data_IF_588476527245
#
_entry.id   IF_588476527245
#
_cell.length_a   1.000
_cell.length_b   1.000
_cell.length_c   1.000
_cell.angle_alpha   90.00
_cell.angle_beta   90.00
_cell.angle_gamma   90.00
#
_symmetry.space_group_name_H-M   'P 1'
#
loop_
_entity.id
_entity.type
_entity.pdbx_description
1 polymer ?
#
# COMPACT_ATOMS: atom_id res chain seq x y z
N UNK A 1 -36.58 39.45 -15.54
CA UNK A 1 -36.46 40.64 -15.82
C UNK A 1 -34.80 40.93 -16.75
N UNK A 2 -34.91 40.43 -17.25
CA UNK A 2 -34.52 41.49 -18.71
C UNK A 2 -33.36 42.14 -18.61
N UNK A 3 -32.45 42.31 -19.49
CA UNK A 3 -32.01 42.59 -20.34
C UNK A 3 -30.82 42.28 -21.14
N UNK A 4 -30.95 41.82 -22.67
CA UNK A 4 -29.74 41.70 -23.56
C UNK A 4 -29.18 42.95 -24.10
N UNK A 5 -28.24 42.62 -24.48
CA UNK A 5 -27.85 43.90 -25.41
C UNK A 5 -26.83 43.66 -26.67
N UNK A 6 -27.33 43.13 -27.88
CA UNK A 6 -26.28 42.73 -29.06
C UNK A 6 -25.39 43.56 -29.54
N UNK A 7 -24.65 43.58 -30.24
CA UNK A 7 -24.08 44.96 -31.51
C UNK A 7 -23.36 43.77 -32.13
N UNK A 8 -23.78 44.25 -33.45
CA UNK A 8 -23.53 43.82 -34.89
C UNK A 8 -22.28 44.80 -35.38
N UNK A 9 -20.98 43.67 -36.47
CA UNK A 9 -20.91 44.00 -37.41
C UNK A 9 -20.11 45.46 -37.81
N UNK A 10 -19.02 45.26 -38.91
CA UNK A 10 -18.92 45.90 -39.97
C UNK A 10 -17.72 45.01 -40.72
N UNK A 11 -17.90 44.36 -41.69
CA UNK A 11 -16.74 44.37 -42.70
C UNK A 11 -16.63 45.32 -43.25
N UNK A 12 -15.39 45.69 -43.61
CA UNK A 12 -15.26 46.88 -45.23
C UNK A 12 -14.29 45.61 -45.97
N UNK A 13 -14.80 45.75 -47.34
CA UNK A 13 -14.33 44.70 -48.30
C UNK A 13 -13.63 46.47 -49.39
N UNK A 14 -12.78 46.23 -49.68
CA UNK A 14 -11.97 47.85 -50.51
C UNK A 14 -11.31 46.64 -51.81
N UNK A 15 -11.97 46.67 -52.93
CA UNK A 15 -11.40 46.02 -54.08
C UNK A 15 -10.91 47.58 -54.79
N UNK A 16 -9.26 47.49 -55.48
CA UNK A 16 -8.54 48.11 -56.31
C UNK A 16 -8.29 47.55 -57.52
N UNK A 17 -8.93 47.73 -58.74
CA UNK A 17 -8.48 47.01 -59.65
C UNK A 17 -7.54 47.84 -60.79
N UNK A 18 -6.99 47.01 -61.96
CA UNK A 18 -5.45 47.96 -62.02
C UNK A 18 -5.53 48.80 -63.28
N UNK A 19 -4.70 48.93 -63.59
CA UNK A 19 -4.10 50.42 -64.44
C UNK A 19 -2.76 49.52 -65.85
N UNK A 20 -3.02 49.41 -66.97
CA UNK A 20 -2.08 48.85 -68.06
C UNK A 20 -1.59 50.71 -68.30
N UNK A 21 -0.28 50.31 -68.58
CA UNK A 21 0.43 51.35 -69.62
C UNK A 21 1.69 50.63 -70.13
N UNK A 22 1.42 50.63 -71.60
CA UNK A 22 2.51 50.06 -72.36
C UNK A 22 3.85 50.67 -72.84
N UNK A 23 4.86 50.03 -73.63
CA UNK A 23 5.47 50.52 -74.30
C UNK A 23 6.78 51.36 -73.88
N UNK A 24 7.87 50.77 -74.27
CA UNK A 24 9.48 50.99 -74.72
C UNK A 24 10.43 50.60 -74.75
N UNK A 25 10.84 50.20 -75.97
CA UNK A 25 12.05 49.07 -76.65
C UNK A 25 13.25 50.05 -76.36
N UNK A 26 14.30 49.71 -75.75
CA UNK A 26 15.62 49.88 -76.03
C UNK A 26 16.54 48.75 -75.61
N UNK A 27 17.63 48.79 -76.08
CA UNK A 27 18.58 48.14 -76.21
C UNK A 27 19.13 46.50 -75.81
N UNK A 28 19.85 45.66 -76.18
CA UNK A 28 20.57 44.26 -75.82
C UNK A 28 21.95 44.58 -75.08
N UNK A 29 21.75 44.12 -74.13
CA UNK A 29 23.86 44.30 -73.32
C UNK A 29 24.11 43.00 -73.97
N UNK A 30 25.78 42.20 -74.29
CA UNK A 30 25.82 41.02 -74.77
C UNK A 30 26.02 40.63 -73.24
N UNK A 31 25.85 39.04 -73.56
CA UNK A 31 25.83 38.19 -72.04
C UNK A 31 27.38 38.37 -71.66
N UNK A 32 27.21 38.66 -70.31
CA UNK A 32 28.60 38.23 -69.43
C UNK A 32 27.98 36.94 -68.68
N UNK A 33 29.46 36.32 -68.78
CA UNK A 33 29.36 35.04 -68.19
C UNK A 33 29.15 34.38 -66.81
N UNK A 34 27.69 34.00 -66.71
CA UNK A 34 27.14 33.36 -65.89
C UNK A 34 27.95 32.72 -64.93
N UNK A 35 28.22 33.40 -63.14
CA UNK A 35 28.98 32.58 -62.18
C UNK A 35 27.44 32.29 -61.41
N UNK A 36 27.76 30.75 -61.75
CA UNK A 36 26.90 29.62 -61.13
C UNK A 36 26.71 30.23 -59.77
N UNK A 37 25.98 29.98 -59.37
CA UNK A 37 25.13 30.29 -57.70
C UNK A 37 25.63 28.83 -57.38
N UNK A 38 25.64 28.86 -55.78
CA UNK A 38 25.95 27.65 -55.09
C UNK A 38 24.85 27.07 -55.03
N UNK A 39 24.10 25.70 -55.23
CA UNK A 39 23.34 25.24 -55.30
C UNK A 39 22.85 24.81 -53.86
N UNK A 40 22.02 25.78 -53.29
CA UNK A 40 21.44 25.44 -51.97
C UNK A 40 20.85 24.30 -51.75
N UNK A 41 21.45 23.44 -50.76
CA UNK A 41 21.15 22.13 -50.18
C UNK A 41 20.03 22.20 -49.53
N UNK A 42 19.27 21.84 -49.63
CA UNK A 42 18.01 21.60 -49.51
C UNK A 42 17.89 21.71 -47.72
N UNK A 43 17.15 22.46 -47.15
CA UNK A 43 17.31 22.10 -45.24
C UNK A 43 16.95 21.35 -44.93
N UNK A 44 17.40 19.77 -44.14
CA UNK A 44 16.59 18.82 -43.90
C UNK A 44 15.20 19.31 -43.45
N UNK A 45 13.82 19.26 -43.76
CA UNK A 45 12.53 19.33 -43.39
C UNK A 45 12.25 18.98 -41.93
N UNK A 46 11.97 19.62 -41.27
CA UNK A 46 12.43 19.51 -39.42
C UNK A 46 11.22 18.04 -39.46
N UNK A 47 11.77 17.05 -39.54
CA UNK A 47 11.22 15.52 -39.12
C UNK A 47 10.18 15.75 -37.92
N UNK A 48 9.18 15.33 -38.72
CA UNK A 48 7.18 15.91 -36.95
C UNK A 48 8.42 14.70 -35.98
N UNK A 49 8.06 15.60 -34.86
CA UNK A 49 8.54 15.05 -33.39
C UNK A 49 7.70 13.90 -33.26
N UNK A 50 8.16 12.36 -32.82
CA UNK A 50 6.82 11.49 -32.76
C UNK A 50 5.82 11.54 -31.84
N UNK A 51 5.00 10.92 -32.41
CA UNK A 51 3.54 11.02 -32.23
C UNK A 51 3.69 10.71 -30.30
N UNK A 52 3.13 11.46 -29.32
CA UNK A 52 3.20 10.58 -27.83
C UNK A 52 2.93 10.02 -28.05
N UNK A 53 3.20 8.43 -26.90
CA UNK A 53 3.07 7.42 -26.67
C UNK A 53 1.99 7.55 -25.34
N UNK A 54 0.39 6.69 -25.44
CA UNK A 54 0.07 6.72 -24.19
C UNK A 54 -0.19 5.45 -23.64
N UNK A 55 0.02 5.58 -22.29
CA UNK A 55 0.56 4.41 -21.12
C UNK A 55 -1.27 4.62 -20.93
N UNK A 56 -2.09 3.34 -19.93
CA UNK A 56 -2.65 3.05 -19.47
C UNK A 56 -2.72 2.65 -18.04
N UNK A 57 -3.33 3.73 -17.03
CA UNK A 57 -2.89 3.72 -15.65
C UNK A 57 -4.49 3.20 -15.13
N UNK A 58 -4.22 2.65 -14.18
CA UNK A 58 -6.15 1.93 -13.32
C UNK A 58 -5.23 2.17 -12.02
N UNK A 59 -5.87 2.55 -11.47
CA UNK A 59 -5.75 3.23 -9.73
C UNK A 59 -6.95 3.26 -9.19
N UNK A 60 -6.91 3.26 -7.87
CA UNK A 60 -7.88 3.52 -7.28
C UNK A 60 -8.32 4.91 -6.26
N UNK A 61 -9.09 5.42 -6.20
CA UNK A 61 -9.07 6.45 -5.08
C UNK A 61 -9.32 5.73 -3.14
N UNK A 62 -8.77 6.23 -2.85
CA UNK A 62 -8.23 6.44 -1.00
C UNK A 62 -8.52 7.48 -0.46
N UNK A 63 -8.64 7.74 0.85
CA UNK A 63 -8.45 8.81 1.74
C UNK A 63 -6.87 8.89 2.20
N UNK A 64 -5.79 8.43 1.83
CA UNK A 64 -4.73 8.70 1.43
C UNK A 64 -4.35 9.11 -0.14
N UNK A 65 -4.89 9.03 -1.40
CA UNK A 65 -4.71 9.31 -2.05
C UNK A 65 -5.91 9.31 -3.12
N UNK A 66 -6.41 11.13 -3.66
CA UNK A 66 -6.93 11.60 -4.05
C UNK A 66 -7.89 10.92 -5.83
N UNK A 67 -8.51 10.81 -6.21
CA UNK A 67 -8.34 11.19 -7.80
C UNK A 67 -8.01 12.36 -8.16
N UNK A 68 -7.90 13.26 -7.49
CA UNK A 68 -7.82 14.93 -8.10
C UNK A 68 -6.13 14.58 -8.09
N UNK A 69 -5.32 14.19 -6.38
CA UNK A 69 -3.86 13.98 -6.45
C UNK A 69 -3.73 13.22 -7.68
N UNK A 70 -4.25 12.26 -7.95
CA UNK A 70 -3.58 11.08 -8.89
C UNK A 70 -3.43 11.90 -10.08
N UNK A 71 -3.97 12.40 -10.92
CA UNK A 71 -4.77 13.20 -12.02
C UNK A 71 -4.11 14.11 -11.82
N UNK A 72 -3.15 15.04 -11.26
CA UNK A 72 -2.72 16.16 -10.60
C UNK A 72 -0.91 15.08 -11.27
N UNK A 73 -0.58 14.52 -10.24
CA UNK A 73 0.90 14.00 -10.57
C UNK A 73 0.74 13.02 -11.55
N UNK A 74 0.04 12.78 -12.50
CA UNK A 74 0.08 12.03 -14.20
C UNK A 74 0.82 13.52 -15.29
N UNK A 75 -0.53 14.50 -14.89
CA UNK A 75 -0.01 15.82 -15.94
C UNK A 75 1.76 16.02 -15.28
N UNK A 76 2.28 16.09 -13.61
CA UNK A 76 3.39 16.60 -13.51
C UNK A 76 4.15 15.59 -14.05
N UNK A 77 4.46 14.48 -14.31
CA UNK A 77 5.39 13.50 -14.97
C UNK A 77 5.00 13.52 -16.34
N UNK A 78 3.60 14.14 -16.72
CA UNK A 78 3.93 14.31 -18.87
C UNK A 78 4.70 15.28 -18.55
N UNK A 79 4.61 16.61 -18.43
CA UNK A 79 5.22 17.82 -17.98
C UNK A 79 6.59 17.36 -18.15
N UNK A 80 7.41 16.60 -17.66
CA UNK A 80 9.01 16.45 -17.85
C UNK A 80 8.67 15.05 -18.39
N UNK A 81 8.27 14.65 -19.21
CA UNK A 81 8.02 12.94 -20.04
C UNK A 81 7.18 13.59 -21.27
N UNK A 82 7.35 14.90 -22.05
CA UNK A 82 6.44 14.61 -23.14
C UNK A 82 5.86 14.66 -24.22
N UNK A 83 6.75 13.10 -24.17
CA UNK A 83 6.64 11.99 -25.22
C UNK A 83 6.19 11.08 -24.85
N UNK A 84 5.21 11.07 -23.66
CA UNK A 84 4.47 9.77 -22.90
C UNK A 84 3.20 10.80 -22.11
N UNK A 85 2.25 9.95 -22.76
CA UNK A 85 0.77 10.42 -22.35
C UNK A 85 0.46 9.30 -20.98
N UNK A 86 -0.53 9.99 -20.16
CA UNK A 86 -1.01 9.09 -19.07
C UNK A 86 -2.49 8.97 -19.04
N UNK A 87 -3.15 8.00 -19.58
CA UNK A 87 -4.96 7.83 -19.76
C UNK A 87 -5.08 7.18 -18.19
N UNK A 88 -5.66 8.19 -17.03
CA UNK A 88 -5.68 7.64 -15.52
C UNK A 88 -7.26 6.95 -15.61
N UNK A 89 -7.53 5.95 -15.38
CA UNK A 89 -8.59 5.07 -15.05
C UNK A 89 -8.54 4.81 -13.10
N UNK A 90 -9.24 5.67 -12.57
CA UNK A 90 -9.70 5.71 -11.15
C UNK A 90 -11.06 4.75 -10.91
N UNK A 91 -10.74 3.71 -10.17
CA UNK A 91 -11.55 3.13 -10.23
C UNK A 91 -12.16 2.33 -8.53
N UNK A 92 -13.51 2.25 -8.02
CA UNK A 92 -14.19 2.08 -6.79
C UNK A 92 -13.09 0.71 -6.51
N UNK A 93 -12.78 0.80 -5.40
CA UNK A 93 -11.64 -0.21 -4.37
C UNK A 93 -12.93 -1.74 -4.56
N UNK A 94 -14.05 -1.25 -4.35
CA UNK A 94 -14.99 -2.25 -4.19
C UNK A 94 -15.40 -2.84 -6.29
N UNK A 95 -15.01 -3.72 -6.26
CA UNK A 95 -14.87 -4.14 -7.68
C UNK A 95 -13.47 -3.57 -8.63
N UNK A 96 -12.56 -3.16 -8.28
CA UNK A 96 -11.06 -3.26 -8.69
C UNK A 96 -10.51 -4.39 -8.90
N UNK A 97 -10.54 -5.46 -7.95
CA UNK A 97 -10.53 -6.46 -7.92
C UNK A 97 -10.64 -7.71 -8.96
N UNK A 98 -11.85 -7.59 -9.19
CA UNK A 98 -13.09 -8.30 -9.99
C UNK A 98 -12.87 -7.34 -11.63
N UNK A 99 -12.13 -6.47 -12.18
CA UNK A 99 -12.29 -5.49 -12.97
C UNK A 99 -10.94 -6.09 -13.53
N UNK A 100 -9.53 -6.27 -12.57
CA UNK A 100 -8.23 -6.24 -12.99
C UNK A 100 -8.41 -8.11 -13.68
N UNK A 101 -8.76 -8.37 -12.26
CA UNK A 101 -8.65 -10.04 -13.05
C UNK A 101 -9.36 -11.01 -14.05
N UNK A 102 -10.11 -9.64 -14.38
CA UNK A 102 -10.83 -10.51 -15.88
C UNK A 102 -9.99 -9.74 -17.09
N UNK A 103 -9.62 -8.18 -17.08
CA UNK A 103 -8.57 -7.73 -17.86
C UNK A 103 -7.25 -8.80 -17.90
N UNK A 104 -6.82 -8.91 -17.07
CA UNK A 104 -5.92 -9.70 -16.99
C UNK A 104 -6.10 -11.25 -17.70
N UNK A 105 -7.03 -11.82 -17.50
CA UNK A 105 -7.28 -13.02 -18.43
C UNK A 105 -7.46 -13.25 -19.71
N UNK A 106 -8.03 -11.98 -20.05
CA UNK A 106 -8.53 -11.82 -20.99
C UNK A 106 -7.56 -11.77 -22.22
N UNK A 107 -6.34 -10.80 -21.35
CA UNK A 107 -5.06 -10.59 -21.94
C UNK A 107 -5.38 -9.49 -23.41
N UNK A 108 -6.11 -8.71 -23.31
CA UNK A 108 -6.69 -7.81 -23.90
C UNK A 108 -7.11 -6.80 -23.18
N UNK A 109 -7.06 -5.45 -23.30
CA UNK A 109 -7.83 -3.93 -22.46
C UNK A 109 -7.18 -4.10 -21.25
N UNK A 110 -6.25 -4.71 -20.63
CA UNK A 110 -5.81 -4.63 -18.96
C UNK A 110 -4.76 -3.31 -19.28
N UNK A 111 -4.60 -2.95 -18.39
CA UNK A 111 -3.80 -1.36 -18.53
C UNK A 111 -2.22 -1.50 -18.40
N UNK A 112 -1.85 -0.32 -18.71
CA UNK A 112 -0.44 -0.86 -18.86
C UNK A 112 0.37 -0.89 -17.40
N UNK A 113 -0.21 0.01 -16.72
CA UNK A 113 0.29 -0.30 -15.21
C UNK A 113 -0.72 0.11 -14.01
N UNK A 114 -0.77 -0.81 -13.33
CA UNK A 114 -1.60 -0.62 -12.44
C UNK A 114 -1.07 -1.37 -10.88
N UNK A 115 -2.12 -1.19 -9.71
CA UNK A 115 -2.19 -1.81 -8.34
C UNK A 115 -2.13 -3.41 -8.75
N UNK A 116 -0.93 -4.07 -7.70
CA UNK A 116 -1.41 -5.54 -8.33
C UNK A 116 -1.06 -6.15 -7.03
N UNK A 117 -2.44 -5.83 -5.80
CA UNK A 117 -2.10 -6.05 -4.64
C UNK A 117 -3.27 -7.82 -4.32
N UNK A 118 -3.18 -8.42 -5.52
CA UNK A 118 -3.73 -9.79 -5.56
C UNK A 118 -2.39 -10.79 -6.12
N UNK A 119 -1.89 -11.83 -5.22
CA UNK A 119 -0.41 -12.08 -5.97
C UNK A 119 -0.94 -13.52 -6.78
N UNK A 120 -2.59 -13.68 -6.88
CA UNK A 120 -3.20 -14.55 -8.04
C UNK A 120 -2.38 -13.56 -9.69
N UNK A 121 -2.10 -12.37 -9.57
CA UNK A 121 -1.84 -11.19 -10.59
C UNK A 121 -0.43 -11.35 -11.12
N UNK A 122 0.22 -11.69 -9.84
CA UNK A 122 1.73 -11.88 -10.34
C UNK A 122 2.39 -12.35 -11.90
N UNK A 123 2.06 -13.42 -11.95
CA UNK A 123 2.30 -14.52 -13.09
C UNK A 123 1.89 -13.52 -14.63
N UNK A 124 0.86 -12.47 -14.21
CA UNK A 124 0.94 -11.51 -15.20
C UNK A 124 1.43 -10.31 -15.49
N UNK A 125 2.06 -10.22 -14.59
CA UNK A 125 3.16 -9.00 -14.31
C UNK A 125 4.67 -9.06 -15.50
N UNK A 126 4.83 -7.61 -15.86
CA UNK A 126 6.24 -7.75 -16.37
C UNK A 126 7.66 -7.93 -15.50
N UNK A 127 8.34 -8.87 -15.76
CA UNK A 127 9.76 -8.87 -15.28
C UNK A 127 10.39 -7.61 -15.02
N UNK A 128 10.80 -6.59 -14.09
CA UNK A 128 11.20 -5.67 -13.98
C UNK A 128 12.84 -5.92 -13.55
N UNK A 129 12.99 -6.87 -13.51
CA UNK A 129 15.12 -6.80 -13.11
C UNK A 129 15.65 -5.80 -14.85
N UNK A 130 15.56 -6.40 -15.99
CA UNK A 130 16.34 -5.85 -16.79
C UNK A 130 16.09 -3.90 -16.83
N UNK A 131 15.07 -3.70 -16.53
CA UNK A 131 14.82 -2.48 -16.01
C UNK A 131 14.99 -1.71 -14.93
N UNK A 132 15.30 -2.10 -14.01
CA UNK A 132 16.25 -2.06 -12.80
C UNK A 132 17.39 -1.73 -13.13
N UNK A 133 18.46 -2.71 -14.35
CA UNK A 133 19.71 -3.04 -13.84
C UNK A 133 20.26 -2.09 -14.79
N UNK A 134 18.98 -1.37 -15.85
CA UNK A 134 19.57 -0.25 -17.28
C UNK A 134 19.14 1.31 -16.63
N UNK A 135 18.29 1.21 -15.72
CA UNK A 135 18.38 2.32 -14.88
C UNK A 135 18.90 3.30 -13.71
N UNK A 136 20.06 3.94 -14.37
CA UNK A 136 21.02 4.25 -13.09
C UNK A 136 20.82 5.09 -11.99
N UNK A 137 19.61 5.45 -11.84
CA UNK A 137 18.42 6.29 -11.40
C UNK A 137 17.76 5.81 -10.44
N UNK A 138 17.31 4.01 -10.41
CA UNK A 138 16.54 3.21 -10.00
C UNK A 138 17.69 1.90 -8.93
N UNK A 139 17.49 2.14 -7.53
CA UNK A 139 18.07 0.91 -6.87
C UNK A 139 16.99 0.28 -5.47
N UNK A 140 17.28 -1.04 -5.87
CA UNK A 140 16.38 -1.58 -4.66
C UNK A 140 16.83 -0.91 -3.40
N UNK A 141 17.81 -0.65 -2.91
CA UNK A 141 18.60 -0.45 -1.76
C UNK A 141 17.50 1.43 -1.35
N UNK A 142 16.31 1.68 -2.52
CA UNK A 142 15.41 3.22 -1.85
C UNK A 142 14.99 2.88 -0.77
N UNK A 143 14.23 1.48 -0.98
CA UNK A 143 12.88 1.31 -0.42
C UNK A 143 13.78 0.54 1.21
N UNK A 144 12.44 0.51 1.79
CA UNK A 144 12.32 -0.39 3.09
C UNK A 144 12.84 -1.68 2.98
N UNK A 145 13.84 -2.17 3.67
CA UNK A 145 14.03 -3.49 2.81
C UNK A 145 12.94 -5.08 3.08
N UNK A 146 11.98 -4.87 4.42
CA UNK A 146 10.94 -5.54 4.33
C UNK A 146 10.15 -5.40 3.35
N UNK A 147 9.35 -4.41 3.20
CA UNK A 147 8.44 -4.30 1.92
C UNK A 147 9.10 -4.46 0.40
N UNK A 148 10.26 -4.24 0.41
CA UNK A 148 11.11 -4.56 -1.00
C UNK A 148 10.91 -6.31 -0.83
N UNK A 149 11.28 -6.55 -0.03
CA UNK A 149 11.18 -8.45 -0.03
C UNK A 149 10.00 -9.22 -0.24
N UNK A 150 8.83 -8.34 0.01
CA UNK A 150 7.54 -9.28 0.43
C UNK A 150 6.61 -8.29 -1.23
N UNK A 151 6.89 -7.34 -1.25
CA UNK A 151 6.19 -6.45 -2.63
C UNK A 151 6.99 -6.68 -3.59
N UNK A 152 7.91 -6.60 -4.02
CA UNK A 152 8.73 -6.28 -4.83
C UNK A 152 8.71 -8.01 -5.85
N UNK A 153 9.09 -8.71 -4.98
CA UNK A 153 9.38 -10.44 -5.33
C UNK A 153 8.50 -11.30 -5.90
N UNK A 154 8.50 -12.22 -6.75
CA UNK A 154 7.48 -13.25 -7.15
C UNK A 154 8.57 -14.30 -7.32
N UNK A 155 9.03 -15.67 -6.27
CA UNK A 155 10.43 -16.24 -6.69
C UNK A 155 11.25 -15.48 -6.50
N UNK A 156 11.85 -15.31 -7.51
CA UNK A 156 13.23 -14.91 -7.77
C UNK A 156 13.42 -14.07 -8.72
N UNK A 157 12.06 -13.41 -9.32
CA UNK A 157 11.86 -12.48 -10.10
C UNK A 157 10.89 -11.06 -9.39
N UNK A 158 11.94 -9.85 -10.41
CA UNK A 158 11.00 -8.39 -9.48
C UNK A 158 9.88 -8.45 -10.39
N UNK A 159 8.67 -8.16 -9.99
CA UNK A 159 7.53 -7.97 -10.64
C UNK A 159 6.42 -6.86 -10.40
N UNK A 160 6.94 -6.20 -9.15
CA UNK A 160 6.32 -4.81 -8.77
C UNK A 160 7.33 -4.07 -8.12
N UNK A 161 6.86 -3.10 -7.37
CA UNK A 161 7.42 -1.95 -6.74
C UNK A 161 6.66 -1.35 -5.65
N UNK A 162 7.28 -1.76 -4.27
CA UNK A 162 6.14 -1.01 -3.19
C UNK A 162 6.07 0.11 -3.26
N UNK A 163 4.62 0.71 -3.58
CA UNK A 163 3.81 2.56 -3.06
C UNK A 163 3.43 2.38 -1.70
N UNK A 164 4.18 3.06 -0.94
CA UNK A 164 3.89 3.57 0.21
C UNK A 164 3.51 1.97 1.13
N UNK A 165 3.47 3.16 2.26
CA UNK A 165 3.38 2.06 3.72
C UNK A 165 2.85 2.25 5.00
N UNK A 166 2.34 1.35 5.59
CA UNK A 166 1.54 0.99 6.84
C UNK A 166 2.04 -0.09 7.45
N UNK A 167 2.12 0.18 8.85
CA UNK A 167 2.16 -0.47 9.40
C UNK A 167 1.29 -0.58 10.42
N UNK A 168 0.81 -1.98 11.94
CA UNK A 168 0.07 -2.13 12.86
C UNK A 168 0.89 -1.71 14.15
N UNK A 169 0.76 -1.07 15.05
CA UNK A 169 1.38 -0.52 16.36
C UNK A 169 0.76 -0.65 17.47
N UNK A 170 0.89 -0.73 18.58
CA UNK A 170 0.18 -0.28 19.64
C UNK A 170 0.47 0.95 19.87
N UNK A 171 -1.12 1.73 19.71
CA UNK A 171 -1.22 3.16 20.57
C UNK A 171 -1.49 2.56 21.93
N UNK A 172 -0.52 4.00 22.92
CA UNK A 172 -1.27 3.57 24.23
C UNK A 172 -1.87 5.46 24.44
N UNK A 173 -2.83 5.24 25.48
CA UNK A 173 -3.42 6.49 25.84
C UNK A 173 -2.50 7.13 27.22
N UNK A 174 -1.86 8.05 27.32
CA UNK A 174 -1.04 8.69 28.07
C UNK A 174 -1.87 9.21 29.07
N UNK A 175 -2.97 9.47 28.91
CA UNK A 175 -3.81 10.10 29.86
C UNK A 175 -4.03 9.55 30.89
N UNK A 176 -4.93 8.02 30.34
CA UNK A 176 -5.22 6.31 30.73
C UNK A 176 -3.89 6.16 32.13
N UNK A 177 -2.98 6.38 31.23
CA UNK A 177 -1.70 5.63 32.41
C UNK A 177 -1.15 6.15 33.44
N UNK A 178 -1.20 7.56 32.85
CA UNK A 178 -1.25 8.90 33.83
C UNK A 178 -2.17 8.57 35.08
N UNK A 179 -3.54 8.66 34.91
CA UNK A 179 -4.59 8.36 36.06
C UNK A 179 -4.49 7.12 36.53
N UNK A 180 -3.83 6.02 35.90
CA UNK A 180 -3.57 4.79 37.28
C UNK A 180 -2.14 4.46 37.61
N UNK A 181 -1.48 5.53 37.35
CA UNK A 181 -0.23 5.86 37.49
C UNK A 181 0.94 4.35 37.14
N UNK A 182 0.84 3.88 35.92
CA UNK A 182 1.20 3.05 35.42
C UNK A 182 2.15 3.14 34.64
N UNK A 183 3.43 2.35 34.56
CA UNK A 183 4.62 3.31 33.81
C UNK A 183 4.32 3.01 31.63
N UNK A 184 4.38 3.84 30.77
CA UNK A 184 4.66 3.94 29.81
C UNK A 184 5.39 3.12 29.21
N UNK A 185 4.53 2.04 28.04
CA UNK A 185 5.68 0.83 27.51
C UNK A 185 6.50 1.41 26.72
N UNK A 186 7.69 0.80 26.56
CA UNK A 186 9.00 0.87 25.84
C UNK A 186 9.05 -0.28 24.54
N UNK A 187 10.04 0.28 23.81
CA UNK A 187 9.79 -0.72 22.52
C UNK A 187 10.54 -1.83 22.38
N UNK A 188 11.06 -2.25 23.70
CA UNK A 188 11.63 -3.68 23.86
C UNK A 188 10.25 -4.34 25.06
N UNK A 189 9.65 -4.15 25.07
CA UNK A 189 8.27 -4.44 26.08
C UNK A 189 7.74 -5.81 25.32
N UNK A 190 7.49 -6.92 26.62
CA UNK A 190 7.25 -8.53 25.85
C UNK A 190 5.70 -8.44 25.77
N UNK A 191 5.48 -9.56 25.36
CA UNK A 191 3.39 -10.46 25.25
C UNK A 191 3.28 -10.55 27.01
N UNK A 192 3.78 -10.53 27.87
CA UNK A 192 3.83 -10.66 29.18
C UNK A 192 3.41 -9.03 30.00
N UNK A 193 4.47 -8.44 29.68
CA UNK A 193 4.41 -6.93 29.96
C UNK A 193 3.33 -6.09 29.28
N UNK A 194 2.41 -6.97 28.50
CA UNK A 194 1.34 -6.60 27.91
C UNK A 194 0.35 -7.15 28.87
N UNK A 195 -0.22 -8.04 29.07
CA UNK A 195 -0.88 -8.71 29.91
C UNK A 195 -1.48 -7.88 31.23
N UNK A 196 -0.21 -7.71 31.71
CA UNK A 196 0.35 -7.11 33.32
C UNK A 196 0.07 -5.64 33.43
N UNK A 197 0.05 -4.97 32.36
CA UNK A 197 -0.21 -3.38 32.07
C UNK A 197 -1.45 -3.21 31.84
N UNK A 198 -2.34 -4.29 31.04
CA UNK A 198 -3.45 -4.40 30.52
C UNK A 198 -4.54 -4.29 31.62
N UNK A 199 -3.90 -5.46 32.99
CA UNK A 199 -4.55 -5.64 33.82
C UNK A 199 -4.56 -4.51 34.81
N UNK A 200 -3.51 -4.28 34.78
CA UNK A 200 -3.20 -2.73 35.66
C UNK A 200 -4.39 -1.45 35.20
N UNK A 201 -4.61 -1.15 33.74
CA UNK A 201 -5.38 0.12 33.44
C UNK A 201 -6.53 -0.61 33.41
N UNK A 202 -7.04 -1.46 33.60
CA UNK A 202 -8.67 -2.23 33.01
C UNK A 202 -9.54 -1.78 34.83
N UNK A 203 -10.83 -0.96 34.13
CA UNK A 203 -11.61 -0.51 35.49
C UNK A 203 -12.85 -0.61 35.10
N UNK A 204 -13.69 -1.70 35.78
CA UNK A 204 -14.51 -2.17 35.01
C UNK A 204 -16.07 -1.29 35.86
N UNK A 205 -15.38 -0.34 36.86
CA UNK A 205 -16.55 0.80 37.39
C UNK A 205 -16.49 2.17 35.85
N UNK A 206 -15.67 2.06 35.45
CA UNK A 206 -15.13 3.21 34.45
C UNK A 206 -15.63 2.52 33.34
N UNK A 207 -15.94 1.11 32.89
CA UNK A 207 -16.12 0.59 31.55
C UNK A 207 -14.63 0.74 30.62
N UNK A 208 -13.48 0.53 31.34
CA UNK A 208 -12.69 0.98 30.68
C UNK A 208 -11.98 -0.35 30.83
N UNK A 209 -11.01 -1.07 29.84
CA UNK A 209 -10.30 -2.06 29.20
C UNK A 209 -8.51 -1.70 28.83
N UNK A 210 -7.83 -2.08 29.78
CA UNK A 210 -6.50 -1.64 29.41
C UNK A 210 -5.80 -1.85 28.57
N UNK A 211 -6.28 -2.92 27.65
CA UNK A 211 -5.80 -3.05 26.39
C UNK A 211 -7.31 -3.99 25.28
N UNK A 212 -6.95 -4.23 23.90
CA UNK A 212 -7.87 -5.11 22.87
C UNK A 212 -7.04 -6.22 22.38
N UNK A 213 -7.71 -7.27 21.93
CA UNK A 213 -7.97 -8.45 21.27
C UNK A 213 -6.88 -8.39 19.83
N UNK A 214 -5.80 -8.97 19.60
CA UNK A 214 -5.52 -9.62 18.22
C UNK A 214 -7.13 -9.42 17.30
N UNK A 215 -7.26 -9.75 16.19
CA UNK A 215 -8.38 -9.32 14.88
C UNK A 215 -8.26 -10.31 13.81
N UNK A 216 -7.70 -11.80 14.72
CA UNK A 216 -7.56 -13.16 14.08
C UNK A 216 -6.19 -13.56 13.98
N UNK A 217 -6.38 -14.75 13.82
CA UNK A 217 -5.09 -16.25 14.26
C UNK A 217 -4.10 -15.33 13.60
N UNK A 218 -2.68 -15.31 13.38
CA UNK A 218 -1.56 -15.79 13.14
C UNK A 218 -1.41 -14.26 12.87
N UNK A 219 -1.73 -13.29 13.69
CA UNK A 219 -0.96 -11.70 13.39
C UNK A 219 0.31 -11.36 13.72
N UNK A 220 1.34 -10.35 14.07
CA UNK A 220 2.23 -10.52 13.70
C UNK A 220 2.55 -11.14 15.21
N UNK A 221 1.66 -10.87 16.31
CA UNK A 221 1.93 -11.43 17.64
C UNK A 221 2.25 -12.55 17.42
N UNK A 222 1.79 -13.89 16.93
CA UNK A 222 1.70 -15.06 17.02
C UNK A 222 3.20 -15.25 16.35
N UNK A 223 3.65 -14.57 15.23
CA UNK A 223 5.17 -14.82 14.48
C UNK A 223 5.96 -14.34 15.65
N UNK A 224 5.79 -13.31 16.20
CA UNK A 224 6.34 -13.11 17.63
C UNK A 224 6.97 -14.27 19.02
N UNK A 225 5.72 -14.95 18.71
CA UNK A 225 6.34 -16.33 19.04
C UNK A 225 6.89 -17.48 18.53
N UNK A 226 7.68 -17.06 17.26
CA UNK A 226 7.82 -18.38 16.50
C UNK A 226 6.74 -18.92 15.79
N UNK A 227 5.82 -18.93 15.93
CA UNK A 227 5.17 -19.37 14.90
C UNK A 227 4.40 -19.67 13.93
N UNK A 228 4.09 -20.75 13.33
CA UNK A 228 3.93 -20.57 11.46
C UNK A 228 2.94 -21.58 11.26
N UNK A 229 2.12 -21.32 10.29
CA UNK A 229 0.79 -21.85 9.55
C UNK A 229 1.14 -23.15 8.95
N UNK A 230 2.22 -23.20 8.72
CA UNK A 230 2.86 -24.07 7.56
C UNK A 230 4.20 -24.20 7.19
N UNK A 231 4.83 -25.32 6.97
CA UNK A 231 6.07 -25.14 5.75
C UNK A 231 6.32 -24.19 5.36
N UNK A 232 7.27 -23.49 4.88
CA UNK A 232 7.98 -22.56 3.57
C UNK A 232 7.61 -22.80 2.34
N UNK A 233 7.93 -24.08 2.03
CA UNK A 233 7.70 -25.04 0.97
C UNK A 233 5.76 -24.98 0.56
N UNK A 234 5.15 -24.87 1.52
CA UNK A 234 3.78 -25.42 1.51
C UNK A 234 3.49 -26.47 1.56
N UNK A 235 4.51 -27.50 2.05
CA UNK A 235 3.74 -29.13 2.14
C UNK A 235 3.47 -29.44 3.08
N UNK A 236 3.32 -29.06 3.98
CA UNK A 236 3.08 -29.72 5.52
C UNK A 236 2.80 -28.40 6.74
N UNK A 237 1.13 -28.84 7.11
CA UNK A 237 0.96 -28.01 8.54
C UNK A 237 1.66 -28.89 9.87
N UNK A 238 1.75 -29.59 9.70
CA UNK A 238 2.28 -30.83 11.21
C UNK A 238 3.59 -30.44 11.34
N UNK A 239 4.09 -30.36 12.36
CA UNK A 239 5.35 -29.32 13.24
C UNK A 239 5.90 -28.11 13.02
N UNK A 240 4.22 -27.25 12.77
CA UNK A 240 4.32 -25.96 12.40
C UNK A 240 2.89 -25.42 13.27
N UNK A 241 1.84 -26.24 12.39
CA UNK A 241 0.74 -25.11 13.17
C UNK A 241 0.26 -26.04 14.67
N UNK A 242 1.10 -27.50 14.98
CA UNK A 242 0.94 -27.83 16.50
C UNK A 242 2.35 -27.55 16.78
N UNK A 243 3.43 -27.08 16.73
CA UNK A 243 4.18 -26.55 17.09
C UNK A 243 4.03 -26.03 18.64
N UNK A 244 5.38 -26.22 19.57
CA UNK A 244 4.99 -25.45 21.03
C UNK A 244 4.94 -23.97 20.89
N UNK A 245 5.40 -23.12 19.56
CA UNK A 245 5.43 -21.85 19.54
C UNK A 245 4.23 -21.52 19.48
N UNK A 246 3.42 -22.03 18.19
CA UNK A 246 2.56 -21.82 18.09
C UNK A 246 1.45 -22.16 19.03
N UNK A 247 1.52 -23.36 19.78
CA UNK A 247 0.48 -23.32 21.03
C UNK A 247 1.14 -22.45 21.93
N UNK A 248 2.02 -21.80 22.21
CA UNK A 248 2.61 -20.71 23.03
C UNK A 248 1.43 -19.60 22.76
N UNK A 249 1.62 -19.28 21.07
CA UNK A 249 1.05 -18.06 20.92
C UNK A 249 -0.90 -18.22 21.25
N UNK A 250 -1.53 -19.32 20.87
CA UNK A 250 -2.71 -19.55 21.68
C UNK A 250 -2.85 -19.69 23.06
N UNK A 251 -2.16 -20.03 23.78
CA UNK A 251 -1.85 -20.23 25.55
C UNK A 251 -1.91 -18.81 25.48
N UNK A 252 -0.94 -17.66 25.33
CA UNK A 252 -0.96 -16.20 25.27
C UNK A 252 -2.44 -15.55 25.43
N UNK A 253 -2.88 -15.67 23.77
CA UNK A 253 -4.64 -15.47 23.70
C UNK A 253 -5.56 -15.51 24.74
N UNK A 254 -5.58 -16.90 25.03
CA UNK A 254 -6.05 -17.70 25.96
C UNK A 254 -5.63 -16.76 27.56
N UNK A 255 -4.68 -16.90 27.62
CA UNK A 255 -4.70 -15.67 29.24
C UNK A 255 -4.98 -14.34 29.16
N UNK A 256 -4.77 -13.79 27.82
CA UNK A 256 -5.05 -12.10 27.95
C UNK A 256 -6.98 -12.25 27.80
N UNK A 257 -7.31 -12.99 27.04
CA UNK A 257 -8.67 -13.15 27.77
C UNK A 257 -9.61 -13.47 28.74
N UNK A 258 -8.56 -14.54 29.26
CA UNK A 258 -8.98 -14.79 30.89
C UNK A 258 -8.50 -13.84 31.70
N UNK A 259 -7.56 -12.66 31.44
CA UNK A 259 -7.27 -12.02 32.10
C UNK A 259 -8.43 -10.53 32.40
N UNK A 260 -9.52 -10.65 31.33
CA UNK A 260 -10.75 -9.89 31.47
C UNK A 260 -10.25 -8.03 31.09
N UNK A 261 -9.12 -8.06 30.88
CA UNK A 261 -8.20 -6.71 30.60
C UNK A 261 -8.91 -6.78 28.96
N UNK A 262 -9.77 -7.39 28.56
CA UNK A 262 -9.79 -6.52 27.00
C UNK A 262 -11.38 -6.99 26.91
N UNK A 263 -11.92 -5.80 25.97
CA UNK A 263 -13.26 -5.93 25.69
C UNK A 263 -14.12 -7.41 25.23
N UNK A 264 -14.97 -8.41 25.57
CA UNK A 264 -15.75 -9.37 25.10
C UNK A 264 -16.23 -8.99 24.00
N UNK A 265 -16.40 -10.11 22.63
CA UNK A 265 -16.96 -9.96 21.20
C UNK A 265 -18.42 -9.17 21.92
N UNK A 266 -19.11 -9.51 22.73
CA UNK A 266 -20.48 -9.29 23.20
C UNK A 266 -20.71 -7.49 23.27
N UNK A 267 -19.40 -7.54 24.40
CA UNK A 267 -19.51 -6.00 24.13
C UNK A 267 -18.71 -5.08 23.10
N UNK A 268 -17.86 -5.56 22.47
CA UNK A 268 -17.51 -5.10 21.57
C UNK A 268 -18.95 -4.71 19.98
N UNK A 269 -20.10 -5.57 20.51
CA UNK A 269 -20.94 -5.69 19.26
C UNK A 269 -21.85 -5.02 19.83
N UNK A 270 -22.14 -4.63 21.49
CA UNK A 270 -22.93 -3.53 21.94
C UNK A 270 -22.67 -2.26 21.55
N UNK A 271 -21.37 -2.29 21.46
CA UNK A 271 -20.75 -0.66 21.41
C UNK A 271 -20.56 -0.68 19.75
N UNK A 272 -20.14 -1.04 18.79
CA UNK A 272 -20.14 -1.32 17.62
C UNK A 272 -21.81 -0.53 16.86
N UNK A 273 -23.26 -1.20 17.67
CA UNK A 273 -24.52 -1.04 17.00
C UNK A 273 -24.58 0.64 17.62
N UNK A 274 -23.51 1.26 18.04
CA UNK A 274 -23.41 2.93 18.69
C UNK A 274 -22.36 3.46 17.88
N UNK A 275 -22.21 2.85 16.66
CA UNK A 275 -21.05 3.24 16.00
C UNK A 275 -19.31 3.22 16.27
N UNK A 276 -19.24 3.08 17.46
CA UNK A 276 -18.00 2.96 18.55
C UNK A 276 -16.95 1.86 17.85
N UNK A 277 -16.02 2.20 17.13
CA UNK A 277 -14.61 1.37 17.31
C UNK A 277 -13.60 1.26 17.70
N UNK A 278 -12.40 0.65 18.08
CA UNK A 278 -11.27 0.86 18.58
C UNK A 278 -11.06 1.67 18.73
N UNK A 279 -10.67 2.74 17.14
CA UNK A 279 -10.21 3.95 17.57
C UNK A 279 -10.95 4.76 18.53
N UNK A 280 -12.24 4.88 18.51
CA UNK A 280 -13.13 5.72 19.04
C UNK A 280 -13.08 5.47 20.76
N UNK A 281 -13.05 4.27 21.36
CA UNK A 281 -12.83 3.65 22.22
C UNK A 281 -11.57 4.24 22.95
N UNK A 282 -10.64 4.29 21.81
CA UNK A 282 -9.10 4.57 22.42
C UNK A 282 -9.19 6.42 22.53
N UNK A 283 -9.70 6.61 21.81
CA UNK A 283 -9.98 8.33 21.48
C UNK A 283 -10.70 8.84 22.57
N UNK A 284 -11.79 8.01 23.56
CA UNK A 284 -12.58 8.11 24.65
C UNK A 284 -12.19 7.36 25.84
N UNK A 285 -10.82 7.23 25.76
CA UNK A 285 -10.01 6.75 27.35
C UNK A 285 -10.85 5.12 27.37
N UNK A 286 -11.37 4.57 27.05
CA UNK A 286 -12.02 3.59 27.37
C UNK A 286 -11.68 2.35 26.87
N UNK A 287 -10.20 2.49 26.11
CA UNK A 287 -9.57 1.19 25.82
C UNK A 287 -7.70 2.19 26.34
N UNK A 288 -7.09 1.60 27.36
CA UNK A 288 -5.98 1.90 27.41
C UNK A 288 -4.60 1.81 26.68
N UNK A 289 -4.65 0.66 25.84
CA UNK A 289 -4.23 0.34 24.60
C UNK A 289 -4.83 -0.18 23.75
N UNK A 290 -4.41 0.00 22.25
CA UNK A 290 -4.85 -0.64 21.05
C UNK A 290 -3.86 -0.69 20.16
N UNK A 291 -3.79 -2.05 19.46
CA UNK A 291 -3.33 -2.62 18.10
C UNK A 291 -4.09 -1.57 16.85
N UNK A 292 -3.64 -0.38 16.61
CA UNK A 292 -3.90 0.78 15.96
C UNK A 292 -2.75 0.45 14.05
N UNK A 293 -3.38 1.79 13.55
CA UNK A 293 -2.14 1.96 12.15
C UNK A 293 -2.05 3.39 12.39
N UNK A 294 -1.07 4.22 10.81
CA UNK A 294 -0.62 4.95 10.63
C UNK A 294 -2.23 5.98 10.39
N UNK A 295 -3.46 5.88 9.94
CA UNK A 295 -4.48 6.24 9.48
C UNK A 295 -5.36 6.79 11.14
N UNK A 296 -5.47 5.85 12.06
CA UNK A 296 -5.64 6.05 13.56
C UNK A 296 -5.08 6.75 14.42
N UNK A 297 -3.63 6.58 13.71
CA UNK A 297 -2.08 8.20 14.59
C UNK A 297 -2.79 8.78 13.93
N UNK A 298 -3.60 9.34 13.13
CA UNK A 298 -3.66 10.89 11.92
C UNK A 298 -5.33 11.28 13.14
N UNK A 299 -6.13 10.37 13.26
CA UNK A 299 -6.88 10.51 13.51
C UNK A 299 -7.43 10.62 15.06
N UNK A 300 -5.86 9.93 16.00
CA UNK A 300 -6.02 10.76 17.27
C UNK A 300 -4.69 12.22 17.45
N UNK A 301 -4.48 12.62 16.12
CA UNK A 301 -3.70 14.06 16.16
C UNK A 301 -4.17 14.78 16.18
N UNK A 302 -5.18 14.70 14.82
CA UNK A 302 -6.84 15.66 14.59
C UNK A 302 -7.53 15.75 15.74
N UNK A 303 -7.94 14.80 16.63
CA UNK A 303 -8.11 14.96 17.77
C UNK A 303 -7.69 15.18 19.43
N UNK A 304 -6.73 15.87 19.11
CA UNK A 304 -5.80 16.33 19.82
C UNK A 304 -4.82 15.21 21.01
N UNK A 305 -5.02 14.18 20.87
CA UNK A 305 -5.25 12.94 21.81
C UNK A 305 -3.91 13.04 22.63
N UNK A 306 -4.00 12.67 23.57
CA UNK A 306 -2.73 12.52 24.53
C UNK A 306 -1.90 10.87 24.22
N UNK A 307 -1.19 10.53 23.44
CA UNK A 307 -0.61 9.32 22.89
C UNK A 307 0.52 8.69 22.69
N UNK A 308 0.93 8.02 22.67
CA UNK A 308 2.24 7.26 22.18
C UNK A 308 2.34 6.18 21.70
N UNK A 309 3.21 5.79 20.81
CA UNK A 309 3.72 4.60 20.08
C UNK A 309 4.43 3.34 20.53
N UNK A 310 3.84 2.25 20.15
CA UNK A 310 5.47 0.85 20.41
C UNK A 310 5.28 0.24 19.70
N UNK A 311 6.19 -0.80 19.16
CA UNK A 311 5.83 -1.84 18.34
C UNK A 311 4.77 -2.83 18.80
N UNK A 312 4.85 -3.85 18.45
CA UNK A 312 3.91 -4.94 19.30
C UNK A 312 4.53 -5.59 19.87
N UNK A 313 4.10 -6.52 20.80
CA UNK A 313 4.86 -6.57 21.91
C UNK A 313 5.36 -7.88 21.72
N UNK A 314 7.07 -8.25 22.08
CA UNK A 314 8.27 -8.86 21.61
C UNK A 314 7.60 -10.49 22.55
N UNK A 315 8.62 -11.47 21.91
CA UNK A 315 8.82 -12.07 23.32
C UNK A 315 10.03 -12.64 23.38
N UNK A 316 10.41 -13.18 24.37
CA UNK A 316 11.77 -12.81 24.86
C UNK A 316 13.19 -14.05 23.70
N UNK A 317 13.91 -13.72 23.25
CA UNK A 317 15.04 -14.70 22.27
C UNK A 317 14.63 -14.72 21.00
N UNK A 318 13.31 -14.00 20.54
CA UNK A 318 12.53 -14.02 19.29
C UNK A 318 12.55 -13.18 18.58
N UNK A 319 12.54 -13.23 17.17
CA UNK A 319 12.40 -12.31 16.30
C UNK A 319 11.38 -11.21 16.09
N UNK A 320 11.30 -10.23 16.61
CA UNK A 320 9.80 -9.55 16.48
C UNK A 320 9.27 -9.03 14.78
N UNK A 321 8.37 -9.29 14.59
CA UNK A 321 7.96 -9.06 13.48
C UNK A 321 6.79 -7.85 14.09
N UNK A 322 6.84 -7.02 12.68
CA UNK A 322 5.45 -5.79 12.51
C UNK A 322 4.35 -6.65 11.24
N UNK A 323 3.20 -6.62 11.70
CA UNK A 323 2.27 -6.17 10.79
C UNK A 323 2.31 -5.12 9.83
N UNK A 324 2.71 -5.08 8.51
CA UNK A 324 3.06 -3.88 7.46
C UNK A 324 2.05 -4.64 6.23
N UNK A 325 2.01 -3.25 6.02
CA UNK A 325 1.82 -3.19 4.29
C UNK A 325 1.81 -2.25 3.15
N UNK A 326 2.15 -2.69 1.98
CA UNK A 326 2.75 -1.90 1.46
C UNK A 326 1.84 -2.21 -0.02
N UNK A 327 1.70 -1.15 -0.70
CA UNK A 327 0.92 -1.61 -2.46
C UNK A 327 1.44 -1.98 -3.45
N UNK A 328 1.70 -3.10 -3.95
CA UNK A 328 2.90 -3.48 -4.93
C UNK A 328 1.66 -3.11 -6.61
N UNK A 329 2.60 -1.93 -7.13
CA UNK A 329 2.73 -1.86 -8.57
C UNK A 329 3.29 -2.35 -9.28
N UNK A 330 2.73 -2.49 -10.81
CA UNK A 330 3.24 -3.62 -11.62
C UNK A 330 3.39 -3.32 -12.97
N UNK A 331 3.74 -3.80 -13.91
CA UNK A 331 3.69 -3.82 -15.45
C UNK A 331 2.76 -4.69 -15.64
N UNK A 332 2.02 -4.71 -16.63
CA UNK A 332 1.21 -5.84 -17.09
C UNK A 332 2.55 -6.51 -18.35
N UNK A 333 2.99 -7.81 -18.51
CA UNK A 333 3.39 -8.69 -19.49
C UNK A 333 2.98 -8.32 -20.46
N UNK A 334 2.13 -7.70 -21.49
CA UNK A 334 1.12 -7.75 -22.60
C UNK A 334 1.18 -6.29 -22.76
N UNK A 335 1.56 -5.59 -21.97
CA UNK A 335 1.98 -4.42 -22.92
C UNK A 335 2.60 -4.04 -23.80
N UNK A 336 1.97 -3.06 -25.19
CA UNK A 336 3.09 -2.68 -26.33
C UNK A 336 4.24 -1.71 -25.75
N UNK A 337 3.84 -1.20 -24.73
CA UNK A 337 4.93 -0.04 -24.57
C UNK A 337 5.62 0.07 -22.82
N UNK A 338 6.50 -1.23 -23.00
CA UNK A 338 6.78 -1.88 -21.74
C UNK A 338 7.83 -0.86 -21.17
N UNK A 339 8.45 0.17 -22.12
CA UNK A 339 9.87 0.71 -21.85
C UNK A 339 9.05 2.76 -20.95
N UNK A 340 8.06 2.93 -21.91
CA UNK A 340 7.36 4.08 -21.19
C UNK A 340 6.42 4.13 -19.95
N UNK A 341 6.11 2.71 -19.66
CA UNK A 341 5.61 1.84 -18.80
C UNK A 341 6.19 2.44 -17.17
N UNK A 342 7.89 1.17 -17.88
CA UNK A 342 8.86 1.63 -17.02
C UNK A 342 8.81 2.85 -16.09
N UNK A 343 9.44 3.98 -17.55
CA UNK A 343 9.74 5.54 -16.74
C UNK A 343 8.41 6.02 -15.89
N UNK A 344 7.05 5.60 -16.53
CA UNK A 344 5.61 5.77 -15.41
C UNK A 344 6.27 5.26 -14.09
N UNK A 345 6.01 3.96 -13.92
CA UNK A 345 6.00 3.47 -12.64
C UNK A 345 7.40 3.91 -11.95
N UNK A 346 8.57 3.91 -12.41
CA UNK A 346 9.58 4.35 -12.20
C UNK A 346 9.61 5.74 -11.17
N UNK A 347 8.87 7.13 -11.48
CA UNK A 347 8.68 7.53 -11.39
C UNK A 347 7.22 7.71 -9.93
N UNK A 348 6.13 7.43 -10.58
CA UNK A 348 5.41 6.70 -9.26
C UNK A 348 5.48 6.49 -8.48
N UNK A 349 6.36 5.20 -8.14
CA UNK A 349 6.64 4.67 -6.85
C UNK A 349 8.24 5.06 -6.41
N UNK A 350 8.71 5.53 -6.89
CA UNK A 350 9.96 6.20 -6.94
C UNK A 350 10.18 7.94 -5.61
N UNK A 351 11.16 8.07 -5.63
CA UNK A 351 11.22 9.24 -4.57
C UNK A 351 10.26 10.62 -4.89
N UNK A 352 10.44 10.81 -5.86
CA UNK A 352 9.51 12.09 -6.81
C UNK A 352 7.89 11.84 -6.22
N UNK A 353 7.09 10.45 -7.14
CA UNK A 353 6.50 10.45 -6.95
C UNK A 353 5.49 10.62 -5.56
N UNK A 354 6.27 9.44 -4.84
CA UNK A 354 6.08 8.97 -3.42
C UNK A 354 5.89 10.65 -2.67
N UNK A 355 6.83 11.16 -2.95
CA UNK A 355 7.44 12.18 -2.23
C UNK A 355 6.30 13.27 -2.65
N UNK A 356 5.56 13.65 -3.76
CA UNK A 356 4.01 14.03 -4.34
C UNK A 356 2.83 13.54 -3.67
N UNK A 357 2.93 12.41 -3.44
CA UNK A 357 1.60 11.77 -2.70
C UNK A 357 1.88 12.10 -1.20
N UNK A 358 3.00 12.10 -0.59
CA UNK A 358 2.69 12.60 0.87
C UNK A 358 2.56 14.02 0.79
N UNK A 359 3.42 14.77 0.58
CA UNK A 359 2.71 16.13 0.09
C UNK A 359 1.36 16.53 -0.13
N UNK A 360 0.67 15.85 -0.82
CA UNK A 360 -0.74 16.36 -1.28
C UNK A 360 -1.51 15.54 -1.11
N UNK A 361 -1.15 14.26 -0.66
CA UNK A 361 -2.49 13.17 0.03
C UNK A 361 -1.80 12.60 1.45
N UNK A 362 -1.97 11.92 1.91
CA UNK A 362 -1.57 11.05 3.05
C UNK A 362 -1.30 9.68 3.08
N UNK A 363 -0.38 9.60 1.85
CA UNK A 363 0.58 8.45 1.95
C UNK A 363 1.68 8.74 2.86
N UNK A 364 2.39 7.51 3.63
CA UNK A 364 3.69 7.66 3.76
C UNK A 364 4.37 6.59 3.08
N UNK A 365 5.52 6.99 2.83
CA UNK A 365 6.64 6.64 1.81
C UNK A 365 6.90 5.07 2.49
N UNK A 366 7.18 4.41 0.98
CA UNK A 366 8.00 3.49 1.37
C UNK A 366 9.89 3.36 1.10
N UNK A 367 10.03 4.65 1.29
CA UNK A 367 11.32 5.12 0.89
C UNK A 367 11.43 5.99 1.88
N UNK A 368 12.49 5.58 3.17
CA UNK A 368 13.18 6.41 4.40
C UNK A 368 13.59 7.46 3.71
N UNK A 369 14.31 8.27 2.84
CA UNK A 369 14.42 9.21 2.62
C UNK A 369 13.91 9.98 2.20
N UNK A 370 12.57 9.82 1.69
CA UNK A 370 11.10 10.55 1.52
C UNK A 370 10.97 10.83 2.83
N UNK A 371 10.33 9.84 3.46
CA UNK A 371 9.59 9.69 5.03
C UNK A 371 10.69 10.61 5.98
N UNK A 372 11.66 10.36 5.58
CA UNK A 372 12.33 12.18 6.68
C UNK A 372 12.47 13.63 6.28
N UNK A 373 11.63 13.93 5.31
CA UNK A 373 11.17 14.73 4.80
C UNK A 373 10.06 15.42 5.10
N UNK A 374 8.78 13.98 6.06
CA UNK A 374 7.61 14.30 6.04
C UNK A 374 7.23 15.26 7.33
N UNK A 375 6.84 16.09 7.12
CA UNK A 375 6.50 17.74 7.57
C UNK A 375 6.46 17.36 9.49
N UNK A 376 5.49 16.54 10.41
CA UNK A 376 5.99 16.30 11.31
C UNK A 376 6.83 15.08 12.08
N UNK A 377 8.14 14.87 11.10
CA UNK A 377 8.90 13.77 10.98
C UNK A 377 9.45 14.27 12.31
N UNK A 378 9.83 15.12 13.29
CA UNK A 378 10.52 15.16 14.16
C UNK A 378 9.24 15.21 15.29
N UNK A 379 8.47 14.99 15.42
CA UNK A 379 7.58 14.44 16.47
C UNK A 379 7.85 13.13 17.06
N UNK A 380 7.65 13.23 18.31
CA UNK A 380 7.68 12.02 18.74
C UNK A 380 6.95 10.38 18.32
N UNK A 381 5.80 11.07 18.44
CA UNK A 381 4.78 9.63 17.78
C UNK A 381 5.18 9.21 16.18
N UNK A 382 5.79 10.37 15.38
CA UNK A 382 5.80 10.15 14.12
C UNK A 382 7.56 9.18 14.08
N UNK A 383 8.39 9.52 14.95
CA UNK A 383 9.60 8.75 15.14
C UNK A 383 9.50 7.74 15.51
N UNK A 384 8.06 6.80 16.68
CA UNK A 384 7.80 6.10 17.04
C UNK A 384 7.64 4.75 15.49
N UNK A 385 6.41 5.94 15.03
CA UNK A 385 6.48 4.98 13.87
C UNK A 385 7.02 4.64 13.22
N UNK A 386 7.93 5.48 12.61
CA UNK A 386 9.21 5.25 11.77
C UNK A 386 10.17 4.22 12.32
N UNK A 387 10.38 3.69 13.47
CA UNK A 387 11.16 2.79 14.02
C UNK A 387 10.49 1.40 14.23
N UNK A 388 8.94 1.38 14.06
CA UNK A 388 8.22 0.49 13.62
C UNK A 388 8.49 0.07 12.17
N UNK A 389 8.58 0.75 11.33
CA UNK A 389 8.42 0.73 9.73
C UNK A 389 10.17 0.56 9.62
N UNK A 390 11.09 0.56 10.45
CA UNK A 390 12.25 -0.30 10.36
C UNK A 390 12.77 -1.35 10.62
N UNK A 391 11.61 -1.95 11.11
CA UNK A 391 11.53 -3.30 11.34
C UNK A 391 11.86 -4.01 10.18
N UNK A 392 13.29 -5.06 9.86
CA UNK A 392 13.42 -6.16 8.96
C UNK A 392 12.23 -7.15 8.65
N UNK A 393 11.43 -7.24 9.86
CA UNK A 393 10.35 -8.23 8.90
C UNK A 393 9.02 -7.73 9.05
N UNK A 394 8.71 -8.27 8.36
CA UNK A 394 7.09 -8.40 7.58
C UNK A 394 6.68 -9.79 7.49
N UNK A 395 5.36 -9.52 9.06
CA UNK A 395 4.17 -11.09 8.81
C UNK A 395 3.52 -11.02 7.77
N UNK A 396 3.25 -9.89 7.48
CA UNK A 396 2.09 -10.34 5.68
C UNK A 396 2.50 -11.41 4.47
N UNK A 397 3.58 -11.26 4.95
CA UNK A 397 4.38 -11.52 4.03
C UNK A 397 3.59 -13.42 3.94
N UNK A 398 3.67 -13.96 5.41
CA UNK A 398 3.19 -15.19 5.81
C UNK A 398 1.70 -15.35 5.42
N UNK A 399 1.04 -14.40 5.55
CA UNK A 399 -0.64 -13.64 5.51
C UNK A 399 -1.39 -13.45 4.22
N UNK A 400 -0.08 -12.81 3.23
CA UNK A 400 -0.69 -12.76 1.99
C UNK A 400 -0.68 -13.77 1.07
N UNK A 401 -0.16 -15.18 1.58
CA UNK A 401 0.25 -16.43 0.62
C UNK A 401 -1.18 -16.82 0.61
N UNK A 402 -1.71 -17.10 -0.87
CA UNK A 402 -3.17 -17.76 -1.52
C UNK A 402 -3.71 -18.87 -0.33
N UNK A 403 -2.82 -19.62 0.05
CA UNK A 403 -3.11 -20.80 0.82
C UNK A 403 -3.30 -20.73 2.13
N UNK A 404 -2.76 -19.65 2.94
CA UNK A 404 -3.29 -19.25 4.28
C UNK A 404 -4.78 -19.04 4.56
N UNK A 405 -5.45 -17.81 3.68
CA UNK A 405 -6.83 -16.69 3.73
C UNK A 405 -7.97 -17.45 3.51
N UNK A 406 -7.42 -18.32 2.39
CA UNK A 406 -8.36 -18.89 1.72
C UNK A 406 -8.31 -20.61 2.36
N UNK A 407 -7.96 -21.19 3.23
CA UNK A 407 -7.28 -22.27 3.38
C UNK A 407 -7.14 -22.39 4.95
N UNK A 408 -6.09 -22.63 5.11
CA UNK A 408 -5.41 -23.00 6.61
C UNK A 408 -6.21 -21.88 7.79
N UNK A 409 -6.41 -20.90 7.74
CA UNK A 409 -6.65 -19.67 8.17
C UNK A 409 -8.57 -20.17 8.49
N UNK A 410 -8.80 -20.60 7.47
CA UNK A 410 -10.45 -21.00 7.67
C UNK A 410 -10.41 -22.21 8.80
N UNK A 411 -9.70 -23.05 8.76
CA UNK A 411 -9.75 -24.56 9.12
C UNK A 411 -9.30 -24.62 10.54
N UNK A 412 -8.50 -23.48 11.39
CA UNK A 412 -7.87 -22.69 12.80
C UNK A 412 -9.10 -21.86 12.94
N UNK A 413 -10.35 -21.31 12.50
CA UNK A 413 -10.77 -20.03 13.08
C UNK A 413 -11.78 -20.79 14.03
N UNK A 414 -11.94 -22.07 14.19
CA UNK A 414 -12.77 -22.48 15.44
C UNK A 414 -12.19 -22.20 16.72
N UNK A 415 -10.84 -22.52 16.97
CA UNK A 415 -10.13 -22.42 17.83
C UNK A 415 -9.95 -21.31 18.35
N UNK A 416 -9.71 -20.41 17.63
CA UNK A 416 -9.80 -19.03 17.68
C UNK A 416 -11.11 -18.49 18.20
N UNK A 417 -12.01 -18.84 18.08
CA UNK A 417 -13.38 -18.45 18.34
C UNK A 417 -13.73 -19.26 19.23
N UNK A 418 -13.57 -20.30 19.55
CA UNK A 418 -14.12 -20.77 21.24
C UNK A 418 -12.82 -20.10 22.32
N UNK A 419 -11.57 -20.02 21.85
CA UNK A 419 -10.95 -18.78 22.80
C UNK A 419 -11.49 -17.33 22.90
N UNK A 420 -11.71 -16.83 21.91
CA UNK A 420 -12.45 -15.23 22.03
C UNK A 420 -14.11 -15.48 22.46
N UNK A 421 -14.48 -16.41 22.45
CA UNK A 421 -15.50 -16.36 23.34
C UNK A 421 -16.18 -17.16 25.25
N UNK A 422 -14.65 -17.29 25.51
CA UNK A 422 -14.49 -18.71 26.15
C UNK A 422 -14.95 -19.53 26.24
N UNK A 423 -14.89 -20.23 25.59
CA UNK A 423 -15.80 -21.88 24.85
C UNK A 423 -15.00 -22.97 25.34
N UNK A 424 -13.22 -22.65 25.74
CA UNK A 424 -12.39 -23.67 25.55
C UNK A 424 -11.55 -23.09 26.89
N UNK A 425 -11.24 -24.36 27.68
CA UNK A 425 -10.47 -24.81 28.60
C UNK A 425 -8.46 -24.82 28.21
N UNK A 426 -7.87 -23.93 29.13
CA UNK A 426 -6.58 -23.64 28.44
C UNK A 426 -6.04 -24.91 28.62
N UNK A 427 -6.20 -26.21 28.85
CA UNK A 427 -5.72 -27.45 29.05
C UNK A 427 -6.03 -28.00 27.51
N UNK A 428 -7.23 -28.09 26.93
CA UNK A 428 -7.42 -28.15 26.22
C UNK A 428 -7.25 -27.70 24.75
N UNK A 429 -6.45 -26.77 24.74
CA UNK A 429 -6.26 -26.06 23.51
C UNK A 429 -5.23 -26.99 22.90
N UNK A 430 -4.21 -28.01 22.85
CA UNK A 430 -3.32 -28.27 22.56
C UNK A 430 -4.00 -29.84 21.63
N UNK A 431 -5.43 -30.62 22.71
CA UNK A 431 -5.76 -31.08 21.90
C UNK A 431 -6.79 -30.73 20.75
N UNK A 432 -7.20 -29.46 20.94
CA UNK A 432 -8.62 -29.03 20.18
C UNK A 432 -7.58 -29.11 18.40
N UNK A 433 -6.29 -28.25 18.76
CA UNK A 433 -5.53 -27.91 17.46
C UNK A 433 -4.91 -29.02 16.86
N UNK A 434 -4.74 -30.16 17.31
CA UNK A 434 -4.43 -31.58 16.68
C UNK A 434 -5.71 -32.02 16.42
N UNK A 435 -7.21 -31.53 16.92
CA UNK A 435 -8.07 -32.25 15.69
C UNK A 435 -8.32 -31.41 14.51
N UNK A 436 -7.46 -30.06 14.36
CA UNK A 436 -7.96 -29.43 13.44
C UNK A 436 -6.74 -29.28 12.33
N UNK A 437 -5.81 -30.53 12.60
CA UNK A 437 -4.26 -30.41 11.44
C UNK A 437 -5.29 -31.12 10.83
N UNK A 438 -5.91 -32.55 10.42
CA UNK A 438 -6.41 -32.90 8.82
C UNK A 438 -7.03 -31.74 8.51
N UNK A 439 -8.28 -31.05 8.57
CA UNK A 439 -8.96 -30.14 7.67
C UNK A 439 -8.03 -28.75 7.77
N UNK A 440 -6.82 -28.63 8.08
CA UNK A 440 -5.77 -27.68 7.59
C UNK A 440 -4.76 -28.44 6.84
N UNK A 441 -4.51 -29.44 7.13
CA UNK A 441 -3.93 -29.96 5.60
C UNK A 441 -4.45 -30.35 4.72
N UNK A 442 -5.45 -30.91 4.27
CA UNK A 442 -6.51 -30.56 3.46
C UNK A 442 -6.55 -29.48 2.46
N UNK A 443 -6.93 -28.39 3.35
CA UNK A 443 -6.96 -27.31 3.08
C UNK A 443 -5.51 -27.10 2.32
N UNK A 444 -4.61 -27.08 3.12
CA UNK A 444 -3.12 -26.21 2.15
C UNK A 444 -3.41 -27.20 1.10
N UNK A 445 -3.40 -28.73 0.96
CA UNK A 445 -3.05 -29.72 -0.42
C UNK A 445 -4.30 -29.38 -1.42
N UNK A 446 -5.33 -28.65 -0.67
CA UNK A 446 -6.25 -28.13 -2.36
C UNK A 446 -5.91 -27.14 -3.06
N UNK A 447 -5.35 -26.05 -1.71
CA UNK A 447 -4.45 -25.16 -2.70
C UNK A 447 -3.47 -24.91 -3.39
N UNK A 448 -2.37 -25.43 -2.55
CA UNK A 448 -1.22 -25.42 -3.34
C UNK A 448 -1.11 -25.77 -4.71
N UNK A 449 -2.05 -27.13 -5.43
CA UNK A 449 -1.60 -27.18 -6.98
C UNK A 449 -2.32 -26.01 -7.97
N UNK A 450 -3.19 -25.32 -7.08
CA UNK A 450 -3.82 -23.93 -7.81
C UNK A 450 -2.61 -22.59 -7.71
N UNK A 451 -1.75 -22.79 -7.25
CA UNK A 451 -0.26 -21.85 -7.63
C UNK A 451 0.83 -22.14 -8.60
N UNK A 452 0.76 -23.77 -9.14
CA UNK A 452 1.84 -23.88 -10.02
C UNK A 452 1.10 -24.19 -11.65
N UNK A 453 -0.18 -23.59 -11.91
CA UNK A 453 -0.36 -23.70 -12.91
C UNK A 453 -0.10 -22.66 -14.23
#
# INVERSE_FOLDING_TARGET
MATKKWLLLMVVTVMVAPLLTACGAEPTPTPEPAVAQPTQVPEPEPTAAPEPVTIEWWTVSSEEYTEEVQRAMAQEFEASHPNIKVNVTVLPSSGFGEKMTTALGAGEGAPDVAFFWDNNWFPEALELTPYIEADPDFSPDLYFPGFWNTRAMWGDKVVGLPLGVGANFVMYNKDVFDEAGVAYPTDDWTTEDYIDIATQLTDPEQKRWGGDRPRGPFRAIFFNYGARPYADDSSTVEGYLNSEETLAAYTWLWDLVDSGSTPTPAELEVLGTEGTGPVDLFLSGRLGMATLNQGHMLNAKEANASFGIVPEPGVEGQTRYMHGWSLTCSIWKGTEHPQEAWEFLSYWVGPEGQKYLMDNGNLFPSIPSVLDTYADADKDYVQAFFRVLAQDQDAEWLMGHPCYRGGVQRAIQDLWDKIMFGDIAREDIPAEMESLMGPAQDALEECVPRLGG
#
